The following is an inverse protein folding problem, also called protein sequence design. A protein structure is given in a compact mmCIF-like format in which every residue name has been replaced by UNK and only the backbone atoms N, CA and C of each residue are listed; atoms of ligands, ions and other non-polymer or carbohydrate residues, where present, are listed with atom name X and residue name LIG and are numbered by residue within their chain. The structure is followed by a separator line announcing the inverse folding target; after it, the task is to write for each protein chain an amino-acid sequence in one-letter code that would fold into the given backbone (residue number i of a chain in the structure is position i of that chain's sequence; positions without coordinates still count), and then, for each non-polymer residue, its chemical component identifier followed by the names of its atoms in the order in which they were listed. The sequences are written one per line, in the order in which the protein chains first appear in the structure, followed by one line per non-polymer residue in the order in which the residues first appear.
data_IF_146123851437
#
_entry.id   IF_146123851437
#
_cell.length_a   1.000
_cell.length_b   1.000
_cell.length_c   1.000
_cell.angle_alpha   90.00
_cell.angle_beta   90.00
_cell.angle_gamma   90.00
#
_symmetry.space_group_name_H-M   'P 1'
#
loop_
_entity.id
_entity.type
_entity.pdbx_description
1 polymer ?
#
# COMPACT_ATOMS: atom_id res chain seq x y z
N UNK A 1 -4.65 -44.28 36.44
CA UNK A 1 -6.12 -44.15 36.60
C UNK A 1 -6.75 -43.42 36.02
N UNK A 2 -7.33 -42.84 34.89
CA UNK A 2 -8.90 -43.00 34.67
C UNK A 2 -9.67 -42.17 34.99
N UNK A 3 -10.01 -41.45 33.88
CA UNK A 3 -11.20 -41.17 34.17
C UNK A 3 -11.72 -39.97 32.68
N UNK A 4 -12.63 -40.63 31.90
CA UNK A 4 -13.35 -40.73 30.37
C UNK A 4 -14.39 -40.47 30.43
N UNK A 5 -15.37 -39.70 30.65
CA UNK A 5 -17.04 -39.19 30.79
C UNK A 5 -17.02 -37.99 29.09
N UNK A 6 -17.40 -38.22 27.75
CA UNK A 6 -18.32 -38.69 27.66
C UNK A 6 -19.60 -38.11 27.32
N UNK A 7 -20.00 -37.18 26.26
CA UNK A 7 -20.88 -37.15 25.62
C UNK A 7 -22.40 -36.03 26.31
N UNK A 8 -22.66 -34.82 25.30
CA UNK A 8 -23.90 -35.42 24.61
C UNK A 8 -24.56 -34.15 23.50
N UNK A 9 -24.65 -34.12 22.72
CA UNK A 9 -25.31 -33.39 21.67
C UNK A 9 -26.89 -32.32 21.91
N UNK A 10 -26.55 -31.56 20.90
CA UNK A 10 -28.20 -30.78 21.27
C UNK A 10 -27.60 -29.90 20.08
N UNK A 11 -28.68 -30.00 18.61
CA UNK A 11 -28.34 -29.06 17.37
C UNK A 11 -29.64 -28.50 18.09
N UNK A 12 -29.99 -26.98 17.93
CA UNK A 12 -30.81 -26.27 17.05
C UNK A 12 -30.50 -24.87 16.78
N UNK A 13 -30.38 -24.16 15.38
CA UNK A 13 -30.14 -23.22 15.10
C UNK A 13 -31.28 -21.99 15.34
N UNK A 14 -30.38 -20.70 15.38
CA UNK A 14 -31.23 -19.51 15.10
C UNK A 14 -30.42 -18.51 13.94
N UNK A 15 -30.91 -18.37 12.86
CA UNK A 15 -30.13 -17.78 11.73
C UNK A 15 -30.41 -16.29 12.42
N UNK A 16 -29.09 -15.87 12.20
CA UNK A 16 -28.24 -14.18 12.11
C UNK A 16 -27.44 -14.42 10.87
N UNK A 17 -26.78 -14.44 9.41
CA UNK A 17 -26.24 -13.87 8.69
C UNK A 17 -25.42 -12.25 9.51
N UNK A 18 -24.36 -12.83 10.28
CA UNK A 18 -23.58 -11.40 10.85
C UNK A 18 -22.19 -11.34 9.76
N UNK A 19 -22.34 -10.00 8.83
CA UNK A 19 -21.22 -9.59 8.56
C UNK A 19 -19.73 -9.92 8.53
N UNK A 20 -19.07 -10.70 8.12
CA UNK A 20 -17.85 -11.44 8.79
C UNK A 20 -16.90 -10.20 7.72
N UNK A 21 -16.11 -9.41 8.47
CA UNK A 21 -14.85 -8.78 8.59
C UNK A 21 -14.06 -9.55 7.49
N UNK A 22 -13.44 -8.78 6.54
CA UNK A 22 -12.58 -9.48 5.84
C UNK A 22 -11.41 -10.11 6.41
N UNK A 23 -11.28 -11.51 6.62
CA UNK A 23 -9.46 -12.54 7.03
C UNK A 23 -8.46 -11.93 6.51
N UNK A 24 -7.90 -10.40 6.67
CA UNK A 24 -6.56 -10.40 6.18
C UNK A 24 -5.55 -11.16 6.82
N UNK A 25 -5.15 -11.73 5.42
CA UNK A 25 -3.99 -12.87 5.67
C UNK A 25 -2.69 -11.90 4.91
N UNK A 26 -2.34 -11.76 6.61
CA UNK A 26 -0.81 -10.79 6.60
C UNK A 26 0.16 -11.65 6.47
N UNK A 27 0.95 -11.76 5.43
CA UNK A 27 2.17 -12.49 5.49
C UNK A 27 3.45 -11.48 5.92
N UNK A 28 3.56 -11.49 7.29
CA UNK A 28 4.74 -10.86 7.94
C UNK A 28 5.86 -11.60 7.81
N UNK A 29 6.46 -11.10 6.83
CA UNK A 29 8.18 -11.62 7.35
C UNK A 29 8.77 -10.64 8.69
N UNK A 30 9.23 -11.72 9.60
CA UNK A 30 9.46 -11.26 11.11
C UNK A 30 10.74 -10.98 11.03
N UNK A 31 11.28 -9.66 11.12
CA UNK A 31 12.67 -8.99 11.37
C UNK A 31 13.35 -9.88 12.05
N UNK A 32 13.20 -10.89 13.26
CA UNK A 32 14.19 -11.72 14.20
C UNK A 32 14.26 -12.89 13.54
N UNK A 33 15.85 -12.77 13.86
CA UNK A 33 16.58 -13.87 13.46
C UNK A 33 16.03 -15.40 14.31
N UNK A 34 15.90 -16.06 12.86
CA UNK A 34 16.04 -17.91 13.17
C UNK A 34 15.87 -18.28 11.75
N UNK A 35 16.77 -18.11 11.17
CA UNK A 35 17.28 -19.00 10.08
C UNK A 35 16.48 -20.05 10.56
N UNK A 36 15.89 -21.29 9.38
CA UNK A 36 15.80 -22.42 9.35
C UNK A 36 15.88 -22.94 8.00
N UNK A 37 16.87 -23.77 7.87
CA UNK A 37 17.07 -24.26 6.55
C UNK A 37 16.15 -24.89 5.71
N UNK A 38 15.52 -24.72 4.89
CA UNK A 38 14.67 -25.92 4.56
C UNK A 38 15.24 -26.13 2.91
N UNK A 39 16.15 -27.51 3.24
CA UNK A 39 16.48 -28.37 2.66
C UNK A 39 15.23 -28.84 1.37
N UNK A 40 15.41 -28.29 -0.07
CA UNK A 40 14.56 -28.29 -1.14
C UNK A 40 13.25 -27.30 -1.05
N UNK A 41 13.68 -26.55 -1.57
CA UNK A 41 12.86 -25.55 -3.02
C UNK A 41 11.37 -24.75 -1.89
N UNK A 42 11.07 -24.72 -0.53
CA UNK A 42 10.35 -24.09 -0.10
C UNK A 42 10.34 -23.66 1.29
N UNK A 43 9.82 -21.46 0.90
CA UNK A 43 10.36 -21.29 1.71
C UNK A 43 8.44 -20.88 2.40
N UNK A 44 8.91 -21.67 3.72
CA UNK A 44 7.55 -21.56 4.88
C UNK A 44 7.59 -19.62 5.25
N UNK A 45 6.30 -19.35 5.22
CA UNK A 45 6.46 -18.23 6.02
C UNK A 45 5.41 -18.57 7.46
N UNK A 46 6.05 -18.41 8.79
CA UNK A 46 5.01 -18.31 9.75
C UNK A 46 4.98 -17.21 10.39
N UNK A 47 4.01 -16.86 10.88
CA UNK A 47 2.24 -17.76 11.10
C UNK A 47 1.56 -17.03 9.95
N UNK A 48 0.94 -17.91 9.15
CA UNK A 48 -0.49 -17.40 8.71
C UNK A 48 -0.04 -18.40 7.10
N UNK A 49 -0.51 -19.49 7.11
CA UNK A 49 0.28 -20.48 5.95
C UNK A 49 0.31 -20.50 4.58
N UNK A 50 1.40 -20.49 3.85
CA UNK A 50 1.57 -20.43 2.44
C UNK A 50 2.34 -20.69 2.38
N UNK A 51 3.41 -21.01 1.00
CA UNK A 51 4.38 -21.04 0.12
C UNK A 51 4.73 -19.88 -0.61
N UNK A 52 6.09 -19.79 -0.95
CA UNK A 52 6.25 -19.14 -1.90
C UNK A 52 7.67 -20.01 -2.53
N UNK A 53 7.84 -20.54 -3.89
CA UNK A 53 8.59 -21.36 -4.32
C UNK A 53 8.74 -20.95 -5.30
N UNK A 54 9.73 -21.33 -6.08
CA UNK A 54 10.66 -21.18 -7.65
C UNK A 54 10.30 -22.31 -8.41
N UNK A 55 9.84 -22.37 -9.65
CA UNK A 55 9.23 -23.57 -10.11
C UNK A 55 10.27 -23.68 -12.08
N UNK A 56 10.90 -24.38 -12.04
CA UNK A 56 11.60 -24.79 -13.48
C UNK A 56 12.40 -26.13 -14.01
N UNK A 57 12.82 -25.99 -15.11
CA UNK A 57 12.71 -27.59 -15.56
C UNK A 57 14.45 -28.20 -15.68
N UNK A 58 15.16 -27.31 -15.41
CA UNK A 58 16.46 -27.89 -14.46
C UNK A 58 16.74 -26.78 -13.42
N UNK A 59 16.47 -27.54 -12.28
CA UNK A 59 16.74 -26.69 -10.65
C UNK A 59 18.19 -26.78 -10.45
N UNK A 60 18.94 -26.19 -10.98
CA UNK A 60 20.63 -25.86 -10.60
C UNK A 60 20.88 -24.08 -10.84
N UNK A 61 19.84 -23.39 -10.98
CA UNK A 61 19.84 -22.34 -10.14
C UNK A 61 20.40 -22.09 -8.64
N UNK A 62 21.28 -21.61 -7.80
CA UNK A 62 21.04 -21.66 -6.89
C UNK A 62 20.29 -20.19 -6.04
N UNK A 63 19.48 -20.98 -5.58
CA UNK A 63 18.09 -19.94 -4.87
C UNK A 63 18.98 -19.48 -3.68
N UNK A 64 19.36 -18.33 -3.45
CA UNK A 64 20.36 -18.08 -2.27
C UNK A 64 19.40 -17.15 -1.64
N UNK A 65 20.10 -16.51 -0.76
CA UNK A 65 19.03 -15.38 0.25
C UNK A 65 19.50 -13.92 -0.22
N UNK A 66 19.22 -12.99 -0.66
CA UNK A 66 19.57 -11.76 -0.60
C UNK A 66 18.75 -10.39 0.26
N UNK A 67 19.28 -10.06 1.39
CA UNK A 67 18.62 -9.43 2.49
C UNK A 67 17.24 -9.63 2.81
N UNK A 68 17.57 -10.91 3.42
CA UNK A 68 16.85 -11.80 3.69
C UNK A 68 15.38 -12.37 2.79
N UNK A 69 15.65 -12.31 1.68
CA UNK A 69 14.62 -12.52 0.66
C UNK A 69 15.10 -13.19 -0.76
N UNK A 70 14.02 -14.50 -0.98
CA UNK A 70 14.36 -15.44 -1.91
C UNK A 70 15.02 -14.53 -3.03
N UNK A 71 15.87 -15.42 -3.79
CA UNK A 71 16.50 -14.78 -5.28
C UNK A 71 16.92 -16.02 -5.93
N UNK A 72 16.73 -15.98 -7.08
CA UNK A 72 16.76 -16.66 -7.97
C UNK A 72 17.78 -16.04 -9.13
N UNK A 73 19.06 -16.73 -9.54
CA UNK A 73 19.92 -16.34 -10.77
C UNK A 73 19.65 -17.04 -11.60
N UNK A 74 19.66 -16.55 -13.01
CA UNK A 74 19.65 -17.41 -14.33
C UNK A 74 18.25 -18.18 -14.68
N UNK A 75 17.08 -17.48 -14.22
CA UNK A 75 15.42 -18.06 -14.59
C UNK A 75 15.55 -17.94 -16.66
N UNK A 76 15.07 -18.96 -16.74
CA UNK A 76 14.32 -18.83 -17.88
C UNK A 76 13.13 -18.67 -18.50
N UNK A 77 12.78 -18.71 -19.71
CA UNK A 77 11.94 -18.60 -20.07
C UNK A 77 10.65 -19.46 -19.65
N UNK A 78 9.91 -19.19 -19.25
CA UNK A 78 8.82 -20.44 -18.72
C UNK A 78 9.19 -20.26 -17.52
N UNK A 79 10.09 -20.68 -16.66
CA UNK A 79 10.04 -20.45 -15.03
C UNK A 79 9.53 -19.55 -14.55
N UNK A 80 8.71 -19.68 -13.12
CA UNK A 80 7.85 -18.92 -12.25
C UNK A 80 8.34 -18.77 -10.82
N UNK A 81 7.65 -17.72 -10.25
CA UNK A 81 8.06 -17.92 -8.80
C UNK A 81 6.38 -18.15 -8.68
N UNK A 82 6.18 -18.99 -8.08
CA UNK A 82 4.47 -19.80 -7.09
C UNK A 82 4.66 -18.99 -5.87
N UNK A 83 3.17 -18.98 -5.27
CA UNK A 83 2.84 -18.81 -4.53
C UNK A 83 1.96 -19.66 -4.17
N UNK A 84 1.46 -20.22 -2.97
CA UNK A 84 0.35 -20.90 -2.62
C UNK A 84 -0.04 -20.84 -1.08
N UNK A 85 -1.32 -20.44 -1.10
CA UNK A 85 -1.86 -20.26 -0.12
C UNK A 85 -3.21 -21.31 -0.22
N UNK A 86 -3.17 -21.84 1.22
CA UNK A 86 -4.17 -22.61 1.95
C UNK A 86 -5.33 -21.68 1.85
N UNK A 87 -6.96 -21.87 1.29
CA UNK A 87 -7.81 -21.40 1.09
C UNK A 87 -9.21 -21.86 1.25
N UNK A 88 -9.84 -21.74 2.08
CA UNK A 88 -11.36 -22.64 2.16
C UNK A 88 -12.37 -21.28 2.19
N UNK A 89 -13.73 -22.12 1.95
CA UNK A 89 -15.01 -21.27 1.72
C UNK A 89 -14.85 -19.79 1.29
N UNK A 90 -13.99 -19.73 -0.06
CA UNK A 90 -13.87 -18.43 -0.79
C UNK A 90 -15.08 -19.20 -1.94
N UNK A 91 -16.13 -18.24 -2.08
CA UNK A 91 -17.20 -18.29 -2.99
C UNK A 91 -17.22 -17.98 -3.99
N UNK A 92 -17.38 -18.21 -5.16
CA UNK A 92 -17.43 -18.00 -6.86
C UNK A 92 -18.04 -16.58 -6.72
N UNK A 93 -17.10 -15.76 -7.72
CA UNK A 93 -16.96 -14.28 -7.56
C UNK A 93 -16.40 -13.67 -6.56
N UNK A 94 -15.85 -13.91 -5.60
CA UNK A 94 -15.19 -13.35 -4.66
C UNK A 94 -13.87 -12.49 -5.41
N UNK A 95 -13.76 -11.45 -5.05
CA UNK A 95 -12.52 -10.43 -5.65
C UNK A 95 -11.41 -10.51 -4.26
N UNK A 96 -10.53 -10.47 -5.40
CA UNK A 96 -8.94 -10.65 -4.55
C UNK A 96 -7.94 -9.33 -4.96
N UNK A 97 -7.38 -9.06 -3.82
CA UNK A 97 -6.81 -7.99 -4.35
C UNK A 97 -5.07 -8.74 -4.01
N UNK A 98 -4.31 -8.38 -4.46
CA UNK A 98 -3.32 -8.79 -5.22
C UNK A 98 -2.23 -7.92 -4.95
N UNK A 99 -1.25 -7.79 -3.70
CA UNK A 99 0.17 -7.09 -3.57
C UNK A 99 1.18 -7.33 -3.25
N UNK A 100 1.75 -7.40 -4.62
CA UNK A 100 3.21 -8.13 -4.26
C UNK A 100 4.10 -6.83 -4.88
N UNK A 101 5.28 -6.85 -3.81
CA UNK A 101 6.55 -6.14 -3.91
C UNK A 101 7.56 -7.43 -5.14
N UNK A 102 7.55 -6.68 -6.31
CA UNK A 102 8.68 -7.59 -6.98
C UNK A 102 9.66 -6.43 -7.55
N UNK A 103 10.82 -7.45 -6.80
CA UNK A 103 12.17 -6.99 -7.59
C UNK A 103 13.03 -8.04 -9.08
N UNK A 104 13.14 -7.24 -9.90
CA UNK A 104 14.31 -8.34 -10.64
C UNK A 104 15.83 -7.07 -10.75
N UNK A 105 16.79 -7.58 -10.91
CA UNK A 105 17.87 -7.02 -10.71
C UNK A 105 17.71 -5.99 -12.41
N UNK A 106 18.49 -4.81 -12.29
CA UNK A 106 18.51 -4.17 -13.48
C UNK A 106 19.18 -5.06 -14.59
N UNK A 107 18.60 -5.27 -16.10
CA UNK A 107 19.23 -5.79 -17.17
C UNK A 107 19.44 -5.03 -17.67
N UNK A 108 20.33 -4.35 -18.85
CA UNK A 108 20.03 -3.64 -19.99
C UNK A 108 19.14 -4.27 -20.58
N UNK A 109 18.10 -5.40 -20.71
CA UNK A 109 17.21 -5.75 -21.05
C UNK A 109 16.07 -5.53 -20.56
N UNK A 110 14.86 -5.00 -20.32
CA UNK A 110 13.52 -5.69 -19.74
C UNK A 110 13.10 -6.79 -19.41
N UNK A 111 13.19 -7.31 -17.81
CA UNK A 111 12.81 -8.61 -17.25
C UNK A 111 11.18 -8.66 -17.67
N UNK A 112 10.48 -9.85 -18.63
CA UNK A 112 9.08 -9.71 -18.96
C UNK A 112 8.76 -10.95 -17.91
N UNK A 113 7.80 -10.58 -17.44
CA UNK A 113 6.70 -11.55 -16.13
C UNK A 113 5.81 -11.45 -15.98
N UNK A 114 4.56 -12.66 -16.84
CA UNK A 114 3.66 -12.69 -16.66
C UNK A 114 2.82 -12.80 -15.62
N UNK A 115 1.60 -12.02 -15.14
CA UNK A 115 1.62 -12.43 -13.55
C UNK A 115 0.07 -13.16 -13.56
N UNK A 116 -0.02 -14.19 -13.47
CA UNK A 116 -1.45 -15.07 -13.40
C UNK A 116 -1.29 -15.41 -12.12
N UNK A 117 -3.11 -16.51 -12.03
CA UNK A 117 -3.17 -17.07 -10.84
C UNK A 117 -3.91 -18.03 -11.53
N UNK A 118 -4.56 -19.22 -10.94
CA UNK A 118 -4.70 -20.60 -10.92
C UNK A 118 -6.42 -20.46 -10.70
N UNK A 119 -7.33 -20.78 -11.74
CA UNK A 119 -8.69 -20.89 -11.65
C UNK A 119 -9.81 -21.73 -12.26
N UNK A 120 -10.16 -22.55 -11.90
CA UNK A 120 -10.87 -23.43 -12.48
C UNK A 120 -9.79 -24.88 -13.15
N UNK A 121 -8.92 -24.70 -12.58
CA UNK A 121 -7.49 -25.43 -13.33
C UNK A 121 -6.88 -24.54 -14.77
N UNK A 122 -7.31 -23.51 -14.44
CA UNK A 122 -6.49 -22.94 -15.99
C UNK A 122 -5.94 -21.32 -14.79
N UNK A 123 -4.58 -21.30 -15.58
CA UNK A 123 -3.65 -20.13 -15.34
C UNK A 123 -4.54 -18.90 -16.04
N UNK A 124 -4.85 -17.83 -15.45
CA UNK A 124 -5.13 -16.66 -16.13
C UNK A 124 -4.63 -15.61 -15.82
N UNK A 125 -4.40 -14.26 -16.81
CA UNK A 125 -3.43 -13.13 -16.63
C UNK A 125 -4.41 -12.60 -15.16
N UNK A 126 -3.16 -11.80 -14.62
CA UNK A 126 -3.87 -10.66 -13.21
C UNK A 126 -4.38 -9.97 -13.79
N UNK A 127 -3.61 -9.39 -15.19
CA UNK A 127 -4.17 -7.96 -15.80
C UNK A 127 -4.51 -8.24 -17.40
N UNK A 128 -5.33 -7.13 -18.00
CA UNK A 128 -5.38 -7.35 -19.64
C UNK A 128 -4.17 -6.60 -19.74
N UNK A 129 -4.02 -7.26 -20.97
CA UNK A 129 -2.70 -7.03 -21.93
C UNK A 129 -2.21 -5.14 -22.13
N UNK A 130 -0.79 -5.17 -22.17
CA UNK A 130 -0.71 -3.76 -22.02
C UNK A 130 -0.27 -3.33 -23.16
N UNK A 131 -0.14 -2.62 -24.22
CA UNK A 131 0.19 -1.40 -25.00
C UNK A 131 0.76 -2.11 -26.08
N UNK A 132 1.43 -2.96 -25.29
CA UNK A 132 2.39 -3.90 -26.48
C UNK A 132 1.80 -4.93 -26.69
N UNK A 133 0.59 -5.40 -25.90
CA UNK A 133 -0.38 -6.68 -26.38
C UNK A 133 0.42 -7.97 -25.22
N UNK A 134 0.93 -7.64 -24.23
CA UNK A 134 1.95 -8.27 -23.36
C UNK A 134 1.56 -8.09 -21.99
N UNK A 135 1.05 -9.36 -21.64
CA UNK A 135 0.49 -9.54 -19.79
C UNK A 135 1.93 -9.72 -19.32
N UNK A 136 3.30 -8.52 -19.50
CA UNK A 136 4.17 -8.72 -19.03
C UNK A 136 4.58 -6.79 -18.08
N UNK A 137 5.09 -7.47 -17.02
CA UNK A 137 5.71 -6.32 -16.30
C UNK A 137 7.45 -6.63 -16.31
N UNK A 138 7.98 -5.13 -16.73
CA UNK A 138 9.36 -4.85 -16.57
C UNK A 138 10.12 -3.99 -15.17
N UNK A 139 10.84 -4.23 -14.70
CA UNK A 139 11.92 -4.22 -13.87
C UNK A 139 13.40 -3.48 -13.76
N UNK A 140 13.69 -2.50 -13.53
CA UNK A 140 15.39 -1.79 -13.47
C UNK A 140 15.61 -1.53 -12.46
N UNK A 141 15.43 -1.94 -11.01
CA UNK A 141 15.40 -1.14 -10.11
C UNK A 141 16.75 -1.77 -9.55
N UNK A 142 17.57 -1.10 -8.58
CA UNK A 142 18.67 -1.57 -8.33
C UNK A 142 18.48 -2.07 -6.59
N UNK A 143 17.81 -1.17 -6.06
CA UNK A 143 17.45 -0.67 -4.45
C UNK A 143 15.76 -1.20 -4.02
N UNK A 144 15.02 -0.70 -4.83
CA UNK A 144 13.86 -0.33 -4.35
C UNK A 144 12.32 -1.31 -5.35
N UNK A 145 11.65 -2.54 -4.77
CA UNK A 145 10.90 -3.38 -5.50
C UNK A 145 9.72 -2.47 -6.37
N UNK A 146 9.56 -3.32 -7.74
CA UNK A 146 8.39 -2.24 -8.64
C UNK A 146 6.69 -2.74 -7.74
N UNK A 147 5.85 -2.60 -7.36
CA UNK A 147 4.39 -2.89 -6.79
C UNK A 147 4.07 -3.54 -7.74
N UNK A 148 3.89 -4.97 -7.77
CA UNK A 148 2.55 -5.32 -8.70
C UNK A 148 0.90 -5.41 -7.88
N UNK A 149 0.52 -4.66 -7.94
CA UNK A 149 -0.64 -4.53 -7.18
C UNK A 149 -2.12 -4.45 -7.88
N UNK A 150 -3.13 -5.42 -8.01
CA UNK A 150 -4.48 -6.29 -8.66
C UNK A 150 -5.06 -6.78 -8.18
N UNK A 151 -6.31 -6.49 -8.65
CA UNK A 151 -7.31 -7.44 -8.61
C UNK A 151 -8.02 -8.37 -9.48
N UNK A 152 -8.17 -9.47 -8.95
CA UNK A 152 -8.76 -10.44 -9.51
C UNK A 152 -10.13 -11.26 -8.94
N UNK A 153 -10.75 -11.85 -9.65
CA UNK A 153 -12.22 -12.31 -9.48
C UNK A 153 -12.06 -13.92 -9.53
N UNK A 154 -12.74 -14.52 -8.95
CA UNK A 154 -12.42 -15.80 -8.93
C UNK A 154 -13.68 -16.51 -9.85
N UNK A 155 -13.54 -17.10 -10.56
CA UNK A 155 -15.35 -17.72 -11.46
C UNK A 155 -15.73 -18.79 -10.46
N UNK A 156 -14.87 -19.62 -10.25
CA UNK A 156 -15.01 -21.10 -9.80
C UNK A 156 -15.34 -20.94 -8.14
N UNK A 157 -14.39 -19.92 -7.39
CA UNK A 157 -14.10 -20.52 -5.64
C UNK A 157 -13.48 -21.56 -5.70
N UNK A 158 -13.12 -21.58 -3.98
CA UNK A 158 -12.29 -22.36 -3.63
C UNK A 158 -12.80 -23.08 -2.07
N UNK A 159 -13.55 -23.94 -2.01
CA UNK A 159 -13.97 -24.62 -1.35
C UNK A 159 -12.94 -25.29 -0.37
N UNK A 160 -11.69 -26.07 -0.59
CA UNK A 160 -10.88 -26.29 0.30
C UNK A 160 -9.95 -26.18 -0.55
N UNK A 161 -8.71 -26.04 -0.65
CA UNK A 161 -7.47 -26.31 -1.38
C UNK A 161 -6.35 -25.20 -1.23
N UNK A 162 -5.95 -24.26 -2.42
CA UNK A 162 -5.04 -23.43 -2.44
C UNK A 162 -5.63 -22.64 -3.59
N UNK A 163 -5.23 -21.11 -3.19
CA UNK A 163 -5.12 -20.17 -4.12
C UNK A 163 -4.12 -19.89 -4.00
N UNK A 164 -3.50 -19.87 -5.48
CA UNK A 164 -2.28 -20.18 -6.66
C UNK A 164 -2.21 -19.20 -7.38
N UNK A 165 -1.33 -18.11 -7.44
CA UNK A 165 -0.87 -17.32 -7.99
C UNK A 165 0.86 -17.26 -7.99
N UNK A 166 1.58 -16.85 -9.12
CA UNK A 166 2.54 -17.01 -10.18
C UNK A 166 3.07 -15.91 -10.82
N UNK A 167 4.28 -15.35 -10.99
CA UNK A 167 5.03 -14.82 -11.87
C UNK A 167 6.02 -15.58 -13.02
N UNK A 168 5.57 -15.53 -13.96
CA UNK A 168 6.09 -16.62 -15.06
C UNK A 168 7.25 -15.57 -15.72
N UNK A 169 8.58 -16.18 -16.05
CA UNK A 169 9.20 -15.51 -17.26
C UNK A 169 8.92 -15.59 -18.13
N UNK A 170 8.72 -14.80 -19.43
CA UNK A 170 8.37 -14.03 -20.78
C UNK A 170 8.99 -14.14 -22.09
N UNK A 171 10.48 -13.48 -21.31
CA UNK A 171 11.68 -12.73 -22.30
C UNK A 171 12.68 -14.08 -22.38
N UNK A 172 13.60 -13.26 -22.68
CA UNK A 172 14.83 -14.18 -23.05
C UNK A 172 15.59 -14.52 -21.75
N UNK A 173 16.28 -15.43 -21.50
CA UNK A 173 17.32 -15.65 -19.82
C UNK A 173 17.31 -14.31 -19.33
N UNK A 174 16.51 -14.55 -17.95
CA UNK A 174 16.81 -13.56 -16.97
C UNK A 174 18.10 -13.70 -16.29
N UNK A 175 18.89 -13.11 -16.19
CA UNK A 175 19.68 -13.17 -15.84
C UNK A 175 19.52 -12.97 -13.39
N UNK A 176 18.99 -12.40 -13.03
CA UNK A 176 18.74 -12.83 -11.86
C UNK A 176 17.21 -11.76 -11.35
N UNK A 177 16.42 -12.54 -10.69
CA UNK A 177 15.36 -11.52 -10.21
C UNK A 177 14.66 -12.57 -8.41
N UNK A 178 14.61 -11.29 -7.96
CA UNK A 178 14.21 -11.90 -5.75
C UNK A 178 13.05 -11.65 -5.53
N UNK A 179 11.96 -11.70 -5.16
CA UNK A 179 10.57 -11.43 -4.39
C UNK A 179 10.79 -10.78 -2.97
N UNK A 180 11.36 -9.63 -3.19
CA UNK A 180 11.38 -8.76 -1.68
C UNK A 180 10.23 -8.75 -1.35
N UNK A 181 10.55 -8.18 0.65
CA UNK A 181 9.76 -7.36 1.14
C UNK A 181 9.85 -6.70 2.54
N UNK A 182 9.95 -5.12 2.18
CA UNK A 182 10.60 -4.82 3.26
C UNK A 182 8.96 -5.15 4.84
N UNK A 183 9.60 -4.89 6.10
CA UNK A 183 9.10 -5.17 7.53
C UNK A 183 8.12 -3.66 7.27
N UNK A 184 7.96 -3.06 6.62
CA UNK A 184 7.52 -1.39 6.70
C UNK A 184 6.16 -1.37 5.99
N UNK A 185 5.24 -2.05 5.72
CA UNK A 185 3.88 -2.32 4.99
C UNK A 185 4.03 -2.62 3.30
N UNK A 186 5.33 -2.81 2.46
CA UNK A 186 6.07 -3.39 1.43
C UNK A 186 5.97 -4.58 1.61
N UNK A 187 5.09 -5.50 2.00
CA UNK A 187 5.58 -7.32 1.96
C UNK A 187 4.69 -7.50 0.91
N UNK A 188 4.52 -8.82 0.58
CA UNK A 188 3.69 -9.46 -0.10
C UNK A 188 2.40 -9.54 0.73
N UNK A 189 1.19 -9.22 -0.14
CA UNK A 189 -0.23 -9.17 0.32
C UNK A 189 -1.28 -9.51 -0.31
N UNK A 190 -2.15 -10.54 0.13
CA UNK A 190 -3.55 -10.53 -0.45
C UNK A 190 -4.49 -9.89 0.79
N UNK A 191 -5.54 -9.26 -0.35
CA UNK A 191 -6.74 -9.42 0.61
C UNK A 191 -8.15 -9.97 -0.05
N UNK A 192 -8.45 -10.48 0.70
CA UNK A 192 -9.56 -11.66 0.39
C UNK A 192 -10.76 -9.87 0.60
N UNK A 193 -11.79 -9.74 -0.74
CA UNK A 193 -12.52 -8.58 -1.03
C UNK A 193 -14.11 -9.41 -0.49
N UNK A 194 -14.56 -9.27 -1.44
CA UNK A 194 -16.01 -10.24 -1.38
C UNK A 194 -16.44 -10.17 -2.93
N UNK A 195 -17.76 -10.78 -3.27
CA UNK A 195 -18.31 -11.18 -4.29
C UNK A 195 -18.91 -9.93 -4.80
N UNK A 196 -19.14 -8.06 -4.64
CA UNK A 196 -19.59 -6.93 -5.06
C UNK A 196 -18.87 -7.03 -6.25
N UNK A 197 -19.89 -6.54 -7.08
CA UNK A 197 -19.01 -5.67 -8.47
C UNK A 197 -19.13 -4.38 -8.26
N UNK A 198 -18.25 -3.52 -8.17
CA UNK A 198 -17.99 -1.83 -7.66
C UNK A 198 -18.88 -1.41 -9.27
N UNK A 199 -19.57 -0.24 -9.17
CA UNK A 199 -20.33 0.31 -10.27
C UNK A 199 -19.07 1.06 -11.15
N UNK A 200 -18.28 1.60 -10.62
CA UNK A 200 -17.05 2.48 -11.62
C UNK A 200 -15.87 1.95 -11.04
N UNK A 201 -14.78 2.49 -12.18
CA UNK A 201 -13.60 2.14 -11.80
C UNK A 201 -12.68 3.30 -12.12
N UNK A 202 -11.58 3.77 -10.68
CA UNK A 202 -11.15 4.93 -10.59
C UNK A 202 -9.24 4.97 -10.69
N UNK A 203 -8.98 5.18 -11.84
CA UNK A 203 -7.23 5.02 -11.92
C UNK A 203 -6.48 5.66 -10.90
N UNK A 204 -5.82 5.48 -10.18
CA UNK A 204 -5.27 6.32 -9.50
C UNK A 204 -3.73 6.03 -9.45
N UNK A 205 -2.79 7.06 -9.41
CA UNK A 205 -1.36 7.06 -8.82
C UNK A 205 -1.11 7.13 -7.47
N UNK A 206 -0.27 6.44 -7.09
CA UNK A 206 0.28 7.33 -5.83
C UNK A 206 2.28 7.36 -5.58
N UNK A 207 2.42 8.69 -5.37
CA UNK A 207 3.92 8.59 -5.33
C UNK A 207 4.24 9.67 -3.70
N UNK A 208 5.29 8.58 -3.29
CA UNK A 208 5.53 9.25 -1.82
C UNK A 208 6.21 8.52 -1.15
N UNK A 209 6.18 8.32 0.48
CA UNK A 209 7.12 7.61 1.33
C UNK A 209 6.27 6.92 2.69
N UNK A 210 7.01 6.71 3.12
CA UNK A 210 6.22 5.75 4.44
C UNK A 210 5.38 6.44 5.17
N UNK A 211 4.93 7.73 5.05
CA UNK A 211 3.97 8.25 5.59
C UNK A 211 2.70 8.37 5.03
N UNK A 212 3.29 7.19 3.35
CA UNK A 212 2.09 6.87 2.93
C UNK A 212 1.63 5.00 3.01
N UNK A 213 2.78 4.87 2.97
CA UNK A 213 2.35 3.42 2.64
C UNK A 213 2.78 2.47 3.82
N UNK A 214 3.21 3.20 5.23
CA UNK A 214 3.05 2.55 6.61
C UNK A 214 2.17 2.06 7.17
N UNK A 215 1.77 1.22 7.49
CA UNK A 215 0.23 0.64 7.97
C UNK A 215 -0.93 0.20 6.73
N UNK A 216 -0.63 0.16 5.55
CA UNK A 216 -1.38 0.03 4.10
C UNK A 216 -2.51 0.69 3.60
N UNK A 217 -1.80 2.45 3.97
CA UNK A 217 -3.25 3.17 3.83
C UNK A 217 -3.86 3.12 2.28
N UNK A 218 -2.87 2.96 1.48
CA UNK A 218 -3.51 2.76 -0.04
C UNK A 218 -4.15 1.68 -0.32
N UNK A 219 -3.89 0.36 0.80
CA UNK A 219 -4.41 -0.77 0.38
C UNK A 219 -6.00 -0.16 1.59
N UNK A 220 -5.93 0.20 2.69
CA UNK A 220 -7.15 0.96 3.52
C UNK A 220 -8.44 1.38 2.49
N UNK A 221 -7.62 1.82 1.94
CA UNK A 221 -8.05 2.97 1.24
C UNK A 221 -9.26 2.58 -0.07
N UNK A 222 -8.49 1.36 -0.93
CA UNK A 222 -8.98 0.68 -1.86
C UNK A 222 -9.93 -0.49 -1.30
N UNK A 223 -9.88 -0.95 -0.28
CA UNK A 223 -10.72 -1.70 0.45
C UNK A 223 -11.96 -0.79 1.27
N UNK A 224 -11.88 0.42 1.90
CA UNK A 224 -12.85 1.27 2.25
C UNK A 224 -13.77 1.79 0.72
N UNK A 225 -12.88 1.83 -0.66
CA UNK A 225 -13.57 2.11 -1.86
C UNK A 225 -14.82 1.30 -2.10
N UNK A 226 -13.93 0.04 -2.08
CA UNK A 226 -14.48 -1.06 -2.51
C UNK A 226 -15.63 -1.57 -2.01
N UNK A 227 -15.82 -1.36 -0.44
CA UNK A 227 -17.02 -1.27 0.43
C UNK A 227 -17.97 -0.13 0.06
N UNK A 228 -17.78 0.84 -0.42
CA UNK A 228 -18.55 1.56 -0.49
C UNK A 228 -19.07 1.59 -2.14
N UNK A 229 -18.95 0.66 -2.85
CA UNK A 229 -18.81 0.58 -4.54
C UNK A 229 -18.26 0.87 -5.20
N UNK A 230 -16.99 1.05 -5.17
CA UNK A 230 -15.98 1.27 -6.10
C UNK A 230 -14.76 0.76 -6.19
N UNK A 231 -14.35 0.47 -7.30
CA UNK A 231 -13.30 0.08 -7.54
C UNK A 231 -11.75 0.98 -8.37
N UNK A 232 -10.91 0.70 -6.67
CA UNK A 232 -9.84 1.81 -7.84
C UNK A 232 -8.36 0.96 -8.44
N UNK A 233 -8.45 0.88 -9.35
CA UNK A 233 -7.05 0.42 -10.49
C UNK A 233 -5.61 1.51 -9.67
N UNK A 234 -4.94 0.88 -8.98
CA UNK A 234 -3.84 1.89 -8.33
C UNK A 234 -2.49 1.25 -9.03
N UNK A 235 -1.79 2.55 -8.92
CA UNK A 235 -0.38 1.90 -9.62
C UNK A 235 0.26 3.00 -8.67
N UNK A 236 1.54 2.23 -7.73
CA UNK A 236 2.03 3.70 -7.11
C UNK A 236 3.70 3.02 -6.93
N UNK A 237 4.49 4.09 -6.72
CA UNK A 237 5.65 3.82 -5.99
C UNK A 237 6.00 4.77 -5.07
N UNK A 238 6.57 3.91 -4.03
CA UNK A 238 6.99 4.56 -2.89
C UNK A 238 8.22 4.11 -2.16
N UNK A 239 9.04 5.27 -1.73
CA UNK A 239 10.83 5.19 -0.95
C UNK A 239 10.97 5.51 0.12
N UNK A 240 11.04 5.04 1.10
CA UNK A 240 11.05 6.13 2.63
C UNK A 240 12.08 6.88 2.69
N UNK A 241 11.85 8.32 2.95
CA UNK A 241 12.12 9.45 3.04
C UNK A 241 12.31 10.13 1.77
N UNK A 242 11.69 9.87 1.23
CA UNK A 242 11.69 10.43 -0.69
C UNK A 242 10.98 11.62 -0.37
N UNK A 243 12.07 12.93 -0.91
CA UNK A 243 10.75 14.17 -1.48
C UNK A 243 10.93 14.04 -2.72
N UNK A 244 10.08 14.78 -3.38
CA UNK A 244 9.66 15.19 -4.93
C UNK A 244 10.92 15.06 -5.47
N UNK A 245 11.69 16.10 -5.13
CA UNK A 245 13.24 16.10 -6.00
C UNK A 245 13.89 14.97 -6.31
N UNK A 246 13.60 13.99 -4.92
CA UNK A 246 14.72 12.73 -5.01
C UNK A 246 13.79 11.55 -5.84
N UNK A 247 11.89 11.46 -5.81
CA UNK A 247 10.96 11.06 -6.80
C UNK A 247 11.80 11.64 -8.77
N UNK A 248 11.84 12.44 -8.79
CA UNK A 248 12.00 13.17 -9.94
C UNK A 248 13.36 12.42 -10.50
N UNK A 249 14.40 12.40 -9.40
CA UNK A 249 15.54 11.44 -10.26
C UNK A 249 15.50 10.24 -10.09
N UNK A 250 14.47 9.53 -9.59
CA UNK A 250 14.62 8.35 -9.40
C UNK A 250 13.65 8.21 -10.63
N UNK A 251 14.22 6.67 -11.86
CA UNK A 251 13.57 6.48 -13.13
C UNK A 251 12.76 5.52 -12.97
N UNK A 252 12.25 4.77 -11.87
CA UNK A 252 10.98 3.67 -11.56
C UNK A 252 10.12 4.77 -11.03
N UNK A 253 10.33 6.07 -10.29
CA UNK A 253 9.42 7.08 -10.30
C UNK A 253 8.75 7.91 -11.59
N UNK A 254 9.67 7.90 -12.26
CA UNK A 254 9.07 8.48 -13.61
C UNK A 254 8.54 7.17 -14.75
N UNK A 255 8.70 6.50 -14.51
CA UNK A 255 8.24 5.37 -14.96
C UNK A 255 7.00 4.90 -14.53
N UNK A 256 6.39 5.01 -13.39
CA UNK A 256 5.09 4.68 -12.80
C UNK A 256 4.41 5.70 -13.14
N UNK A 257 5.06 7.07 -13.07
CA UNK A 257 4.07 8.13 -13.68
C UNK A 257 3.40 7.62 -15.25
N UNK A 258 4.65 7.58 -16.30
CA UNK A 258 4.77 7.33 -17.22
C UNK A 258 3.62 6.72 -18.07
N UNK A 259 2.95 5.61 -17.02
CA UNK A 259 2.22 4.89 -17.32
C UNK A 259 1.44 5.52 -18.05
N UNK A 260 0.76 6.76 -17.04
CA UNK A 260 -0.65 7.29 -18.02
C UNK A 260 -1.99 6.73 -17.72
N UNK A 261 -2.92 7.71 -17.99
CA UNK A 261 -4.11 7.54 -18.13
C UNK A 261 -4.45 7.26 -16.58
N UNK A 262 -3.94 8.36 -15.81
CA UNK A 262 -4.34 8.42 -14.39
C UNK A 262 -5.72 9.31 -14.43
N UNK A 263 -6.90 9.39 -13.28
CA UNK A 263 -8.01 10.42 -13.21
C UNK A 263 -7.30 11.01 -11.66
N UNK A 264 -6.57 10.29 -10.93
CA UNK A 264 -6.62 10.83 -10.13
C UNK A 264 -4.58 10.76 -9.42
N UNK A 265 -4.26 11.82 -8.77
CA UNK A 265 -2.53 11.37 -8.67
C UNK A 265 -2.14 11.71 -7.22
N UNK A 266 -1.98 11.14 -6.03
CA UNK A 266 -1.61 11.28 -4.54
C UNK A 266 -0.27 11.48 -4.97
N UNK A 267 0.01 12.65 -4.37
CA UNK A 267 1.48 12.98 -4.41
C UNK A 267 1.78 13.62 -2.86
N UNK A 268 2.60 12.87 -2.16
CA UNK A 268 3.05 13.14 -0.83
C UNK A 268 4.49 13.42 -0.88
N UNK A 269 5.14 14.58 -0.54
CA UNK A 269 6.49 15.08 -0.09
C UNK A 269 7.26 14.47 0.98
N UNK A 270 8.56 15.18 1.47
CA UNK A 270 8.74 14.34 2.76
C UNK A 270 8.41 15.05 3.92
N UNK A 271 7.64 14.25 4.75
CA UNK A 271 6.88 14.33 5.99
C UNK A 271 6.80 15.48 6.77
N UNK A 272 8.04 16.02 6.36
CA UNK A 272 8.54 17.61 7.07
C UNK A 272 8.75 18.59 6.28
N UNK A 273 9.23 18.00 4.97
CA UNK A 273 9.52 19.95 3.94
C UNK A 273 8.64 20.78 3.75
N UNK A 274 7.09 20.69 4.11
CA UNK A 274 6.06 22.08 4.28
C UNK A 274 7.23 22.43 5.35
N UNK A 275 7.58 22.24 6.83
CA UNK A 275 8.23 23.35 7.83
C UNK A 275 9.80 23.81 6.84
N UNK A 276 9.77 23.68 5.73
CA UNK A 276 10.67 24.11 5.02
C UNK A 276 10.42 25.53 4.01
N UNK A 277 9.19 25.33 4.14
CA UNK A 277 8.26 26.19 2.77
C UNK A 277 8.55 27.47 3.42
N UNK A 278 9.04 28.72 2.72
CA UNK A 278 9.75 30.13 2.94
C UNK A 278 11.11 30.59 3.90
N UNK A 279 11.28 29.65 4.45
CA UNK A 279 12.74 29.29 5.23
C UNK A 279 13.91 29.39 4.29
N UNK A 280 15.29 29.34 5.20
CA UNK A 280 16.55 29.83 4.72
C UNK A 280 16.44 28.00 4.10
N UNK A 281 15.76 27.39 4.62
CA UNK A 281 16.07 25.96 4.20
C UNK A 281 15.35 25.07 3.00
N UNK A 282 14.29 25.70 2.53
CA UNK A 282 13.39 25.52 1.52
C UNK A 282 13.34 24.39 0.29
N UNK A 283 15.17 24.35 -0.25
CA UNK A 283 15.34 23.58 -1.12
C UNK A 283 14.42 22.84 -2.13
N UNK A 284 13.66 24.47 -2.56
CA UNK A 284 12.66 24.80 -3.56
C UNK A 284 11.52 23.27 -3.43
N UNK A 285 10.88 23.21 -2.16
CA UNK A 285 9.78 21.86 -2.20
C UNK A 285 8.39 22.44 -3.17
N UNK A 286 7.93 23.37 -3.19
CA UNK A 286 6.81 23.89 -4.06
C UNK A 286 7.58 23.69 -5.90
N UNK A 287 8.41 24.46 -5.97
CA UNK A 287 8.97 23.87 -7.43
C UNK A 287 9.40 22.80 -7.81
N UNK A 288 9.77 22.14 -6.82
CA UNK A 288 9.74 20.44 -7.29
C UNK A 288 8.63 19.53 -7.28
N UNK A 289 7.74 19.71 -6.13
CA UNK A 289 5.95 19.05 -6.59
C UNK A 289 5.68 19.97 -7.82
N UNK A 290 5.28 21.16 -7.93
CA UNK A 290 5.17 21.27 -9.43
C UNK A 290 5.39 20.62 -10.69
N UNK A 291 6.90 20.67 -10.92
CA UNK A 291 7.92 19.54 -11.52
C UNK A 291 7.26 18.34 -11.67
N UNK A 292 6.61 17.59 -10.98
CA UNK A 292 5.98 16.56 -10.58
C UNK A 292 4.22 16.58 -11.01
N UNK A 293 3.73 17.84 -10.91
CA UNK A 293 2.41 17.94 -11.12
C UNK A 293 2.59 17.92 -12.28
N UNK A 294 3.58 18.83 -13.10
CA UNK A 294 3.70 18.92 -14.78
C UNK A 294 3.73 17.72 -15.58
N UNK A 295 5.05 16.40 -14.97
CA UNK A 295 4.95 15.54 -15.53
C UNK A 295 3.43 14.61 -15.12
N UNK A 296 2.58 14.77 -14.57
CA UNK A 296 1.67 13.59 -14.16
C UNK A 296 0.67 14.28 -15.55
N UNK A 297 0.96 15.28 -15.55
CA UNK A 297 -0.35 16.23 -16.72
C UNK A 297 0.32 15.86 -17.63
N UNK A 298 1.81 15.28 -18.81
CA UNK A 298 2.07 15.13 -19.30
C UNK A 298 2.04 13.49 -20.02
N UNK A 299 1.45 12.84 -18.81
CA UNK A 299 1.21 11.60 -19.30
C UNK A 299 -0.41 10.90 -19.05
N UNK A 300 -0.91 12.16 -18.13
CA UNK A 300 -2.36 12.09 -17.29
C UNK A 300 -2.89 13.02 -17.63
N UNK A 301 -3.12 14.08 -18.76
CA UNK A 301 -3.85 15.50 -19.04
C UNK A 301 -4.78 16.08 -18.37
N UNK A 302 -5.80 15.14 -18.02
CA UNK A 302 -6.96 15.00 -17.12
C UNK A 302 -6.74 14.75 -15.61
N UNK A 303 -5.29 13.97 -15.64
CA UNK A 303 -5.29 13.81 -13.88
C UNK A 303 -5.68 14.86 -12.92
N UNK A 304 -6.35 14.72 -12.20
CA UNK A 304 -6.67 15.79 -10.83
C UNK A 304 -5.49 15.29 -9.90
N UNK A 305 -4.53 15.98 -9.36
CA UNK A 305 -3.35 16.27 -9.16
C UNK A 305 -4.19 16.43 -7.34
N UNK A 306 -3.71 15.67 -6.30
CA UNK A 306 -3.85 16.01 -4.76
C UNK A 306 -2.56 15.49 -4.33
N UNK A 307 -2.46 16.56 -3.28
CA UNK A 307 -1.15 16.88 -2.27
C UNK A 307 -1.77 16.26 -1.35
N UNK A 308 -1.00 14.93 -0.66
CA UNK A 308 -1.47 15.08 0.64
C UNK A 308 -0.84 15.47 1.73
N UNK A 309 -1.67 15.94 2.49
CA UNK A 309 -1.11 17.03 3.97
C UNK A 309 -0.90 15.88 4.58
N UNK A 310 0.34 16.10 5.23
CA UNK A 310 0.71 15.60 6.37
C UNK A 310 0.64 15.86 7.51
N UNK A 311 0.93 15.20 8.93
CA UNK A 311 0.70 15.08 10.16
C UNK A 311 2.67 15.59 10.76
N UNK A 312 2.01 16.42 11.78
CA UNK A 312 3.26 16.18 12.94
C UNK A 312 3.76 15.74 13.80
N UNK A 313 5.01 15.44 14.27
CA UNK A 313 5.62 14.52 15.40
C UNK A 313 4.93 14.38 16.22
N UNK A 314 4.88 13.48 16.90
CA UNK A 314 3.87 12.96 18.31
C UNK A 314 3.70 14.28 19.29
N UNK A 315 5.04 15.05 19.77
CA UNK A 315 5.29 15.96 20.42
C UNK A 315 5.78 17.43 19.99
N UNK A 316 5.85 17.61 18.44
CA UNK A 316 6.02 18.77 17.63
C UNK A 316 7.79 18.56 17.85
N UNK A 317 8.45 17.53 18.82
CA UNK A 317 9.55 17.68 18.53
C UNK A 317 10.07 16.66 17.22
N UNK A 318 11.52 17.44 16.65
CA UNK A 318 12.23 16.61 15.43
C UNK A 318 13.20 15.83 16.33
N UNK A 319 13.24 14.47 16.31
CA UNK A 319 14.10 13.52 17.03
C UNK A 319 14.96 12.77 15.35
N UNK A 320 15.14 13.27 14.47
CA UNK A 320 15.84 13.08 13.71
C UNK A 320 17.24 13.67 13.22
N UNK A 321 18.08 12.78 12.48
CA UNK A 321 19.09 13.77 12.29
C UNK A 321 19.65 14.24 11.36
N UNK A 322 18.67 15.02 10.76
CA UNK A 322 18.61 16.14 9.81
C UNK A 322 18.85 17.34 10.31
N UNK A 323 20.32 17.80 9.72
CA UNK A 323 21.01 18.85 10.05
C UNK A 323 20.28 19.73 9.47
N UNK A 324 19.56 19.77 8.42
CA UNK A 324 18.70 20.76 7.74
C UNK A 324 16.87 21.24 8.37
N UNK A 325 16.98 20.04 9.31
CA UNK A 325 15.40 20.47 10.14
C UNK A 325 16.34 20.75 11.77
N UNK A 326 17.14 20.53 12.20
CA UNK A 326 17.62 21.39 12.81
C UNK A 326 18.28 23.10 12.82
N UNK A 327 18.18 23.09 11.61
CA UNK A 327 18.96 24.71 11.32
C UNK A 327 17.53 25.63 11.45
N UNK A 328 16.14 24.67 10.91
CA UNK A 328 15.05 25.23 10.67
C UNK A 328 14.58 25.50 12.10
N UNK A 329 15.10 24.30 13.17
CA UNK A 329 14.46 24.38 14.94
C UNK A 329 15.12 25.21 15.31
N UNK A 330 16.25 25.77 15.12
CA UNK A 330 17.63 26.41 15.51
C UNK A 330 16.79 28.10 15.13
N UNK A 331 16.42 28.34 14.12
CA UNK A 331 15.89 29.54 13.19
C UNK A 331 14.64 29.98 13.48
N UNK A 332 13.50 29.04 14.35
CA UNK A 332 12.15 28.87 13.96
C UNK A 332 11.82 27.46 14.93
N UNK A 333 11.91 28.01 16.36
CA UNK A 333 12.18 27.18 17.73
C UNK A 333 10.46 27.27 18.00
N UNK A 334 9.61 28.27 17.40
CA UNK A 334 8.17 28.20 17.90
C UNK A 334 7.59 26.74 16.59
N UNK A 335 8.09 26.53 15.41
CA UNK A 335 7.46 25.36 15.13
C UNK A 335 7.42 24.01 15.54
N UNK A 336 8.43 23.92 16.79
CA UNK A 336 8.99 22.38 17.24
C UNK A 336 8.10 22.76 18.78
N UNK A 337 7.74 23.65 19.18
CA UNK A 337 7.08 23.54 20.87
C UNK A 337 6.19 22.54 20.97
N UNK A 338 5.51 22.29 20.09
CA UNK A 338 4.51 21.13 20.10
C UNK A 338 3.58 20.69 18.58
N UNK A 339 2.74 19.72 19.09
CA UNK A 339 2.53 19.16 17.54
C UNK A 339 1.55 19.88 17.14
N UNK A 340 0.15 20.86 17.79
CA UNK A 340 -0.44 22.04 17.21
C UNK A 340 0.53 22.63 16.43
N UNK A 341 1.54 23.44 17.28
CA UNK A 341 2.06 24.76 16.92
C UNK A 341 3.06 24.15 15.36
N UNK A 342 3.25 22.70 15.13
CA UNK A 342 3.95 22.08 13.89
C UNK A 342 3.17 21.90 13.16
N UNK A 343 2.21 20.97 13.54
CA UNK A 343 0.86 21.14 12.40
C UNK A 343 0.35 22.17 12.00
N UNK A 344 0.14 23.59 12.45
CA UNK A 344 -0.43 24.56 11.90
C UNK A 344 0.45 24.97 10.84
N UNK A 345 1.90 24.81 10.68
CA UNK A 345 3.05 25.27 10.03
C UNK A 345 2.58 24.26 8.65
N UNK A 346 2.71 23.04 8.98
CA UNK A 346 2.16 21.91 7.75
C UNK A 346 0.89 21.95 6.95
N UNK A 347 0.09 22.57 8.09
CA UNK A 347 -1.68 23.07 7.47
C UNK A 347 -1.41 23.87 6.45
N UNK A 348 -0.81 25.20 7.03
CA UNK A 348 -0.92 26.56 6.05
C UNK A 348 0.47 26.35 5.17
N UNK A 349 1.40 25.58 4.98
CA UNK A 349 2.29 25.75 3.62
C UNK A 349 2.01 24.61 2.56
N UNK A 350 1.07 23.35 3.30
CA UNK A 350 0.48 22.49 2.57
C UNK A 350 -0.47 22.93 1.85
N UNK A 351 -1.36 24.07 2.58
CA UNK A 351 -2.56 24.56 1.71
C UNK A 351 -2.38 25.51 0.64
N UNK A 352 -1.88 26.40 0.69
CA UNK A 352 -0.71 27.43 0.05
C UNK A 352 -0.09 26.89 -0.90
N UNK A 353 0.53 25.50 -0.97
CA UNK A 353 1.33 24.88 -2.04
C UNK A 353 0.18 24.54 -3.05
N UNK A 354 -1.17 23.78 -2.31
CA UNK A 354 -2.04 22.88 -3.26
C UNK A 354 -2.68 24.30 -4.25
N UNK A 355 -3.44 25.46 -3.26
CA UNK A 355 -3.54 26.47 -3.97
C UNK A 355 -2.77 27.10 -5.15
N UNK A 356 -1.44 27.04 -4.72
CA UNK A 356 -1.12 28.03 -6.05
C UNK A 356 -0.03 26.31 -7.32
N UNK A 357 -0.57 25.74 -6.71
CA UNK A 357 -0.41 25.00 -7.99
C UNK A 357 -1.62 24.23 -8.65
N UNK A 358 -2.72 24.71 -8.25
CA UNK A 358 -4.42 23.99 -8.78
C UNK A 358 -4.18 22.87 -8.46
N UNK A 359 -3.48 21.89 -7.29
CA UNK A 359 -3.83 20.99 -6.88
C UNK A 359 -5.03 20.68 -5.96
N UNK A 360 -5.75 19.98 -5.79
CA UNK A 360 -6.69 19.06 -4.58
C UNK A 360 -5.51 19.01 -3.20
N UNK A 361 -6.26 19.22 -2.07
CA UNK A 361 -6.19 18.72 -0.75
C UNK A 361 -6.52 17.50 -0.08
N UNK A 362 -5.22 16.62 0.39
CA UNK A 362 -6.34 15.68 1.14
C UNK A 362 -5.75 16.34 2.70
N UNK A 363 -6.41 16.09 3.43
CA UNK A 363 -6.73 17.25 4.73
C UNK A 363 -6.55 16.20 5.58
N UNK A 364 -5.32 15.10 5.83
CA UNK A 364 -5.33 14.27 6.38
C UNK A 364 -4.53 15.16 7.99
N UNK A 365 -3.72 15.73 7.72
CA UNK A 365 -2.94 16.28 8.72
C UNK A 365 -4.49 17.32 10.03
N UNK A 366 -4.96 17.78 9.46
CA UNK A 366 -6.08 18.39 9.77
C UNK A 366 -7.09 17.17 11.18
N UNK A 367 -7.56 16.39 10.14
CA UNK A 367 -8.26 15.28 10.22
C UNK A 367 -7.64 14.18 12.05
N UNK A 368 -6.52 14.50 11.43
CA UNK A 368 -5.44 13.40 12.72
C UNK A 368 -5.63 15.25 14.15
N UNK A 369 -5.35 16.30 13.74
CA UNK A 369 -5.27 17.27 15.11
C UNK A 369 -6.86 17.06 16.00
N UNK A 370 -7.62 16.49 14.66
CA UNK A 370 -9.38 16.18 15.45
C UNK A 370 -9.11 15.10 16.63
N UNK A 371 -8.79 14.13 15.96
CA UNK A 371 -8.66 13.14 16.42
C UNK A 371 -7.80 12.89 17.71
N UNK A 372 -6.56 13.80 17.89
CA UNK A 372 -5.86 13.60 19.03
C UNK A 372 -6.45 14.83 20.39
N UNK A 373 -7.27 15.64 19.86
CA UNK A 373 -7.59 16.35 20.65
C UNK A 373 -9.14 15.75 21.10
N UNK A 374 -9.59 15.11 20.41
CA UNK A 374 -10.77 14.44 20.72
C UNK A 374 -11.07 12.76 21.55
N UNK A 375 -9.83 12.40 21.05
CA UNK A 375 -9.95 10.88 21.54
C UNK A 375 -8.44 10.85 21.27
N UNK A 376 -8.30 10.91 22.33
CA UNK A 376 -5.94 10.84 22.87
C UNK A 376 -6.16 9.43 23.05
N UNK A 377 -7.41 8.80 22.83
CA UNK A 377 -6.80 7.07 23.46
C UNK A 377 -6.97 6.61 22.12
N UNK A 378 -7.35 7.32 20.75
CA UNK A 378 -6.48 6.57 19.94
C UNK A 378 -5.75 6.78 19.66
N UNK A 379 -4.72 5.90 19.86
CA UNK A 379 -3.44 5.70 19.28
C UNK A 379 -3.34 6.04 17.80
N UNK A 380 -2.71 7.08 17.44
CA UNK A 380 -2.64 7.64 15.75
C UNK A 380 -0.91 7.29 15.01
N UNK A 381 -0.25 6.86 16.16
CA UNK A 381 1.25 7.07 16.24
C UNK A 381 1.98 5.43 15.78
N UNK A 382 2.91 4.63 15.39
CA UNK A 382 3.65 3.42 16.27
C UNK A 382 4.54 4.31 17.35
N UNK A 383 5.37 3.69 18.24
CA UNK A 383 6.17 3.89 18.96
C UNK A 383 6.95 5.27 18.74
N UNK A 384 7.45 5.41 17.49
CA UNK A 384 8.32 6.28 16.63
C UNK A 384 8.00 7.41 17.10
N UNK A 385 7.05 7.93 17.54
CA UNK A 385 5.77 8.99 17.47
C UNK A 385 6.06 9.68 15.91
N UNK A 386 6.30 9.37 15.07
CA UNK A 386 6.16 9.33 13.62
C UNK A 386 5.47 9.08 12.81
N UNK A 387 5.72 7.79 12.26
CA UNK A 387 5.01 6.37 11.46
C UNK A 387 3.29 6.68 11.93
N UNK A 388 2.38 6.60 10.92
CA UNK A 388 1.20 6.48 10.88
C UNK A 388 0.86 4.59 12.13
N UNK A 389 -0.18 4.82 13.30
CA UNK A 389 -0.75 3.35 13.68
C UNK A 389 -1.09 2.56 12.46
N UNK A 390 -2.17 1.74 12.81
CA UNK A 390 -3.13 1.22 11.74
C UNK A 390 -4.06 1.94 12.20
N UNK A 391 -4.59 2.60 12.75
CA UNK A 391 -5.47 4.16 13.15
C UNK A 391 -4.92 5.01 12.39
N UNK A 392 -3.81 5.38 12.33
CA UNK A 392 -3.74 6.54 11.59
C UNK A 392 -3.60 6.00 10.31
N UNK A 393 -3.41 5.61 9.67
CA UNK A 393 -3.72 4.65 8.31
C UNK A 393 -4.57 4.54 8.11
N UNK A 394 -5.81 4.26 8.92
CA UNK A 394 -7.31 4.27 8.72
C UNK A 394 -8.02 5.95 8.01
N UNK A 395 -6.94 6.65 9.45
CA UNK A 395 -8.22 8.18 9.16
C UNK A 395 -7.37 8.79 7.97
N UNK A 396 -5.90 8.51 7.34
CA UNK A 396 -5.70 8.75 6.01
C UNK A 396 -6.22 8.31 4.82
N UNK A 397 -6.43 6.75 5.03
CA UNK A 397 -8.10 6.15 4.35
C UNK A 397 -9.58 6.67 3.81
N UNK A 398 -9.69 6.56 5.00
CA UNK A 398 -11.07 7.84 4.67
C UNK A 398 -10.97 9.08 4.69
N UNK A 399 -9.91 10.13 4.58
CA UNK A 399 -10.14 11.11 4.12
C UNK A 399 -9.69 11.19 2.46
N UNK A 400 -8.51 10.35 2.15
CA UNK A 400 -8.39 9.92 0.75
C UNK A 400 -9.73 9.69 -0.13
N UNK A 401 -10.80 8.44 0.46
CA UNK A 401 -11.86 8.02 0.38
C UNK A 401 -12.57 9.44 -0.07
N UNK A 402 -12.65 10.07 0.73
CA UNK A 402 -14.09 10.92 0.83
C UNK A 402 -13.39 12.46 0.05
N UNK A 403 -11.76 12.44 -0.19
CA UNK A 403 -11.14 13.50 -0.83
C UNK A 403 -11.42 13.07 -2.50
N UNK A 404 -11.33 11.55 -3.28
CA UNK A 404 -11.99 11.40 -4.12
C UNK A 404 -12.93 11.64 -4.17
N UNK A 405 -14.31 10.59 -3.96
CA UNK A 405 -15.30 10.21 -3.64
C UNK A 405 -16.37 11.75 -3.41
N UNK A 406 -15.87 12.33 -2.58
CA UNK A 406 -17.25 13.70 -1.94
C UNK A 406 -18.17 12.96 -1.12
N UNK A 407 -18.58 11.15 -1.17
CA UNK A 407 -19.72 11.06 -0.75
C UNK A 407 -19.78 10.58 0.67
N UNK A 408 -20.25 10.67 1.75
CA UNK A 408 -20.07 10.32 3.21
C UNK A 408 -20.26 8.87 2.54
N UNK A 409 -19.79 8.37 4.03
CA UNK A 409 -19.98 6.42 4.10
C UNK A 409 -20.74 6.05 4.30
N UNK A 410 -21.56 4.73 3.78
CA UNK A 410 -22.68 4.54 3.92
C UNK A 410 -22.65 3.42 5.40
N UNK A 411 -23.40 2.95 5.71
CA UNK A 411 -23.28 2.08 7.66
C UNK A 411 -22.67 1.25 6.90
N UNK A 412 -21.15 0.70 6.94
CA UNK A 412 -20.00 -0.14 6.32
C UNK A 412 -19.27 -1.07 8.07
N UNK A 413 -19.24 -2.11 7.57
CA UNK A 413 -18.77 -2.76 8.49
C UNK A 413 -16.96 -2.41 8.51
N UNK A 414 -16.70 -2.39 9.94
CA UNK A 414 -15.31 -1.34 10.15
C UNK A 414 -14.17 -2.50 9.37
N UNK A 415 -13.11 -1.72 9.13
CA UNK A 415 -11.98 -2.65 8.37
C UNK A 415 -11.00 -2.42 8.95
N UNK A 416 -10.28 -3.79 9.89
CA UNK A 416 -9.05 -3.61 10.71
C UNK A 416 -9.12 -3.39 11.81
N UNK A 417 -10.37 -2.19 12.47
CA UNK A 417 -10.16 -1.60 13.79
C UNK A 417 -11.32 -2.57 14.26
N UNK A 418 -11.45 -2.18 15.75
CA UNK A 418 -12.79 -2.00 16.12
C UNK A 418 -14.24 -1.43 15.54
N UNK A 419 -15.04 -1.73 15.84
CA UNK A 419 -16.23 -1.31 14.87
C UNK A 419 -16.57 0.57 15.21
N UNK A 420 -16.46 0.54 16.66
CA UNK A 420 -16.42 2.09 17.39
C UNK A 420 -15.75 3.10 16.82
N UNK A 421 -14.02 2.61 16.83
CA UNK A 421 -12.68 3.42 16.80
C UNK A 421 -12.97 3.69 14.89
N UNK A 422 -13.59 2.61 13.98
CA UNK A 422 -13.73 2.95 12.63
C UNK A 422 -14.70 3.72 12.37
N UNK A 423 -15.84 3.58 12.76
CA UNK A 423 -16.95 4.88 13.19
C UNK A 423 -16.65 6.25 13.13
N UNK A 424 -16.45 6.54 14.19
CA UNK A 424 -15.52 7.59 14.65
C UNK A 424 -13.96 8.22 13.87
N UNK A 425 -13.48 7.20 13.35
CA UNK A 425 -12.73 8.26 12.79
C UNK A 425 -13.05 8.33 10.83
N UNK A 426 -13.81 7.70 10.70
CA UNK A 426 -14.56 8.04 9.09
C UNK A 426 -15.55 9.36 9.39
N UNK A 427 -16.58 9.51 10.51
CA UNK A 427 -16.72 10.70 10.77
C UNK A 427 -16.18 12.04 11.10
N UNK A 428 -14.71 11.98 11.73
CA UNK A 428 -14.11 12.88 11.62
C UNK A 428 -14.01 13.11 9.91
N UNK A 429 -13.26 12.27 8.86
CA UNK A 429 -13.13 12.43 7.72
C UNK A 429 -14.22 12.93 7.13
N UNK A 430 -15.31 12.82 7.61
CA UNK A 430 -16.41 13.98 7.07
C UNK A 430 -16.36 14.88 7.12
N UNK A 431 -16.25 15.38 8.55
CA UNK A 431 -16.06 16.74 8.87
C UNK A 431 -15.33 17.44 8.62
N UNK A 432 -13.77 16.77 8.24
CA UNK A 432 -13.17 17.34 7.53
C UNK A 432 -13.31 17.89 6.05
N UNK A 433 -13.73 17.08 5.22
CA UNK A 433 -13.75 17.01 3.69
C UNK A 433 -15.06 17.21 3.19
N UNK A 434 -16.01 17.06 3.72
CA UNK A 434 -17.45 17.16 3.77
C UNK A 434 -18.11 18.56 4.30
N UNK A 435 -17.05 19.04 5.16
CA UNK A 435 -17.65 19.94 6.00
C UNK A 435 -18.52 20.17 7.07
N UNK A 436 -19.22 18.74 6.61
CA UNK A 436 -20.26 18.87 7.87
C UNK A 436 -20.15 18.81 9.32
N UNK A 437 -21.05 20.28 9.85
CA UNK A 437 -21.31 20.37 11.25
C UNK A 437 -22.07 19.08 11.95
N UNK A 438 -21.56 18.92 13.50
CA UNK A 438 -21.82 18.12 14.00
C UNK A 438 -23.21 18.69 14.84
#
# INVERSE_FOLDING_TARGET
MKRLILTIFAIAGVCALSAQTPKHIEWKLTSKRTTQYLESGIYNATKGRGTIEFVGKKATAAVGVRKNYPAVENGRKGDYWLMTIPAEDIVAGTAIDLWFPFLAEPSDEPHAFAFEYLDGKKWLPVTPADKRGVNCYSTTSKKWPRMLWRTIRLANGIKSGNLQVRLRQCGKEVAKSSLYGSTSGQAPKIAILDERIPSDTTRILFIGNSYTYCNHYPMQLKELAWHEGHYLDCTLYFHGGYSMKKHLADHISRETVEVGNFEYAFLQDQSLNSLRIGTSADQNVVGEMEKMVNRVKEFSPKAKCIVEMTWGRRNGNDTTKSKALQDIKTAHPEYFESYEAMQRVITTNTTAMAQKLGMELSPVGIAWEIVRRERPDIELYVKDGSHPSDAGSYLAAAVGYLTLFKEPFKAGTPIRLKPEVAKYLRSVAERVVLKTEN
#
